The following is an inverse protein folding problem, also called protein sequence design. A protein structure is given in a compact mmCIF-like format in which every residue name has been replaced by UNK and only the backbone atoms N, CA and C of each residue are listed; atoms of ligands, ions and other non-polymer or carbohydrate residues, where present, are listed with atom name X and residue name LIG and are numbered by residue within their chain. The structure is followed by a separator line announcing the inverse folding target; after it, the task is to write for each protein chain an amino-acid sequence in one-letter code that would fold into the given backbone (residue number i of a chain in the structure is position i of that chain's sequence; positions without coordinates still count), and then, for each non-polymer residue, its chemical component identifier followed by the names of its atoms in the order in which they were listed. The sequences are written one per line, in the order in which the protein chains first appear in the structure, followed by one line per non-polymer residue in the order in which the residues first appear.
data_IF_936623413726
#
_entry.id   IF_936623413726
#
_cell.length_a   1.000
_cell.length_b   1.000
_cell.length_c   1.000
_cell.angle_alpha   90.00
_cell.angle_beta   90.00
_cell.angle_gamma   90.00
#
_symmetry.space_group_name_H-M   'P 1'
#
loop_
_entity.id
_entity.type
_entity.pdbx_description
1 polymer ?
#
# COMPACT_ATOMS: atom_id res chain seq x y z
N UNK A 1 -65.74 7.04 17.48
CA UNK A 1 -65.58 6.15 16.01
C UNK A 1 -64.98 6.59 14.66
N UNK A 2 -64.19 5.67 14.17
CA UNK A 2 -63.24 5.64 13.11
C UNK A 2 -63.75 4.91 12.12
N UNK A 3 -63.67 5.47 11.27
CA UNK A 3 -63.79 4.59 9.34
C UNK A 3 -62.96 4.96 8.61
N UNK A 4 -63.32 3.71 7.66
CA UNK A 4 -62.09 3.06 7.33
C UNK A 4 -62.71 3.18 5.65
N UNK A 5 -62.28 4.17 4.72
CA UNK A 5 -62.58 4.18 3.30
C UNK A 5 -61.80 3.38 2.72
N UNK A 6 -62.72 2.81 1.74
CA UNK A 6 -62.09 2.17 0.47
C UNK A 6 -61.49 3.08 -0.42
N UNK A 7 -60.71 2.86 -1.33
CA UNK A 7 -59.68 3.38 -2.29
C UNK A 7 -61.59 4.02 -3.23
N UNK A 8 -61.77 5.53 -3.65
CA UNK A 8 -62.59 5.72 -4.39
C UNK A 8 -63.94 6.57 -3.45
N UNK A 9 -63.68 5.87 -2.56
CA UNK A 9 -64.73 6.70 -1.30
C UNK A 9 -64.08 7.45 -0.35
N UNK A 10 -64.90 8.91 -0.36
CA UNK A 10 -64.61 9.68 0.85
C UNK A 10 -66.04 10.11 1.52
N UNK A 11 -65.66 10.25 2.64
CA UNK A 11 -66.82 10.36 4.14
C UNK A 11 -66.72 11.95 4.21
N UNK A 12 -67.97 12.32 3.36
CA UNK A 12 -68.06 13.78 3.82
C UNK A 12 -68.87 14.37 5.38
N UNK A 13 -68.57 15.37 5.50
CA UNK A 13 -69.82 15.63 7.05
C UNK A 13 -70.79 16.54 6.09
N UNK A 14 -72.44 16.68 6.34
CA UNK A 14 -73.41 17.32 6.01
C UNK A 14 -72.91 18.77 6.23
N UNK A 15 -73.17 19.87 5.15
CA UNK A 15 -72.42 20.98 5.49
C UNK A 15 -71.39 21.37 5.11
N UNK A 16 -70.62 21.02 4.60
CA UNK A 16 -69.25 21.09 3.87
C UNK A 16 -69.93 21.24 2.59
N UNK A 17 -69.36 22.38 1.88
CA UNK A 17 -69.62 22.56 0.44
C UNK A 17 -68.49 21.93 -0.55
N UNK A 18 -68.59 20.63 -1.12
CA UNK A 18 -67.85 19.63 -1.22
C UNK A 18 -67.70 20.31 -3.07
N UNK A 19 -66.40 21.51 -3.56
CA UNK A 19 -66.47 21.38 -4.58
C UNK A 19 -66.21 20.29 -5.67
N UNK A 20 -67.18 19.74 -6.06
CA UNK A 20 -67.86 18.57 -6.76
C UNK A 20 -66.72 18.52 -7.98
N UNK A 21 -65.59 19.23 -7.57
CA UNK A 21 -64.31 18.26 -8.96
C UNK A 21 -63.58 17.35 -8.25
N UNK A 22 -63.49 16.24 -8.60
CA UNK A 22 -62.87 14.73 -8.52
C UNK A 22 -61.73 15.21 -8.67
N UNK A 23 -60.86 15.65 -7.49
CA UNK A 23 -59.79 15.68 -7.75
C UNK A 23 -58.84 14.02 -7.37
N UNK A 24 -57.68 14.00 -7.57
CA UNK A 24 -56.84 13.42 -6.69
C UNK A 24 -56.85 13.18 -5.20
N UNK A 25 -57.26 12.10 -4.73
CA UNK A 25 -57.65 11.74 -3.48
C UNK A 25 -56.63 10.43 -2.62
N UNK A 26 -56.00 10.98 -0.93
CA UNK A 26 -54.81 10.13 -0.18
C UNK A 26 -55.79 9.89 1.28
N UNK A 27 -55.16 9.31 1.72
CA UNK A 27 -55.14 9.03 2.96
C UNK A 27 -56.65 7.29 3.13
N UNK A 28 -56.09 6.72 2.29
CA UNK A 28 -56.73 5.51 2.65
C UNK A 28 -55.73 4.75 3.27
N UNK A 29 -56.05 3.09 3.15
CA UNK A 29 -55.20 2.41 4.20
C UNK A 29 -53.72 2.19 3.69
N UNK A 30 -52.75 2.59 4.20
CA UNK A 30 -50.96 2.27 3.46
C UNK A 30 -51.00 1.04 3.16
N UNK A 31 -51.67 0.33 2.69
CA UNK A 31 -51.10 -0.97 2.12
C UNK A 31 -51.77 -1.06 0.95
N UNK A 32 -52.57 -0.26 0.58
CA UNK A 32 -53.49 0.13 -1.01
C UNK A 32 -51.80 0.39 -1.76
N UNK A 33 -51.72 0.57 -2.50
CA UNK A 33 -50.45 -0.11 -3.97
C UNK A 33 -50.54 1.98 -4.20
N UNK A 34 -51.47 2.71 -4.58
CA UNK A 34 -51.62 3.97 -4.71
C UNK A 34 -51.11 5.07 -3.86
N UNK A 35 -51.17 4.42 -2.30
CA UNK A 35 -50.80 5.16 -1.19
C UNK A 35 -49.59 5.36 -1.13
N UNK A 36 -48.61 3.98 -1.58
CA UNK A 36 -47.27 3.94 -1.76
C UNK A 36 -46.39 5.27 -1.99
N UNK A 37 -45.50 5.70 -1.31
CA UNK A 37 -44.59 6.47 -1.71
C UNK A 37 -43.45 6.03 -2.79
N UNK A 38 -42.74 6.87 -3.45
CA UNK A 38 -41.61 6.46 -4.40
C UNK A 38 -40.60 6.85 -3.12
N UNK A 39 -39.68 5.76 -3.50
CA UNK A 39 -38.43 5.69 -3.02
C UNK A 39 -37.29 5.82 -3.91
N UNK A 40 -35.77 6.28 -4.10
CA UNK A 40 -34.81 6.30 -4.78
C UNK A 40 -33.71 6.48 -4.08
N UNK A 41 -32.68 5.49 -3.85
CA UNK A 41 -31.46 5.50 -3.41
C UNK A 41 -30.65 5.87 -4.39
N UNK A 42 -29.96 6.93 -4.43
CA UNK A 42 -28.39 6.83 -5.59
C UNK A 42 -27.02 7.51 -4.47
N UNK A 43 -26.12 6.95 -4.85
CA UNK A 43 -24.84 7.05 -3.68
C UNK A 43 -23.69 5.21 -3.60
N UNK A 44 -22.83 5.81 -3.52
CA UNK A 44 -22.02 4.62 -3.36
C UNK A 44 -22.29 3.46 -2.45
N UNK A 45 -23.06 4.42 -1.39
CA UNK A 45 -23.60 2.79 -0.48
C UNK A 45 -24.84 2.03 -0.73
N UNK A 46 -25.71 2.37 -2.02
CA UNK A 46 -26.87 1.78 -2.41
C UNK A 46 -26.32 0.68 -3.45
N UNK A 47 -26.71 -0.19 -3.66
CA UNK A 47 -26.57 -1.09 -4.77
C UNK A 47 -27.20 -0.19 -6.14
N UNK A 48 -26.21 -0.68 -7.04
CA UNK A 48 -26.33 -0.09 -8.44
C UNK A 48 -27.73 -0.95 -9.17
N UNK A 49 -28.67 -0.63 -9.96
CA UNK A 49 -29.35 -0.80 -11.07
C UNK A 49 -30.52 -2.07 -10.21
N UNK A 50 -30.72 -1.72 -9.10
CA UNK A 50 -30.95 -2.67 -8.49
C UNK A 50 -32.94 -1.75 -8.18
N UNK A 51 -33.98 -2.44 -8.35
CA UNK A 51 -35.15 -2.41 -7.76
C UNK A 51 -35.29 -3.06 -6.69
N UNK A 52 -35.67 -1.82 -5.81
CA UNK A 52 -35.68 -2.56 -4.12
C UNK A 52 -37.28 -2.72 -3.94
N UNK A 53 -37.84 -4.07 -3.12
CA UNK A 53 -38.49 -4.74 -2.56
C UNK A 53 -39.36 -3.56 -1.86
N UNK A 54 -41.09 -3.04 -1.73
CA UNK A 54 -41.46 -2.50 -0.84
C UNK A 54 -40.86 -2.16 0.54
N UNK A 55 -40.62 -1.53 1.38
CA UNK A 55 -40.22 -1.38 2.66
C UNK A 55 -40.98 0.10 3.50
N UNK A 56 -41.23 -0.18 4.71
CA UNK A 56 -42.11 1.22 5.33
C UNK A 56 -40.97 1.89 5.52
N UNK A 57 -41.90 2.88 5.22
CA UNK A 57 -41.18 4.46 5.86
C UNK A 57 -40.58 4.66 6.98
N UNK A 58 -40.86 4.41 8.08
CA UNK A 58 -40.42 3.94 9.19
C UNK A 58 -39.09 3.73 8.93
N UNK A 59 -38.36 2.97 8.63
CA UNK A 59 -37.58 2.25 8.21
C UNK A 59 -36.54 2.98 7.45
N UNK A 60 -36.72 4.12 7.00
CA UNK A 60 -35.95 5.13 6.38
C UNK A 60 -35.43 6.10 7.33
N UNK A 61 -36.07 6.21 8.27
CA UNK A 61 -35.09 6.78 9.96
C UNK A 61 -33.70 5.78 9.80
N UNK A 62 -33.91 5.09 10.82
CA UNK A 62 -32.33 3.78 10.79
C UNK A 62 -31.65 3.64 9.59
N UNK A 63 -32.22 3.76 8.21
CA UNK A 63 -31.40 3.64 6.70
C UNK A 63 -30.78 5.29 7.05
N UNK A 64 -31.11 6.27 7.05
CA UNK A 64 -30.14 7.82 7.11
C UNK A 64 -29.32 7.42 8.14
N UNK A 65 -29.55 7.29 9.61
CA UNK A 65 -28.75 6.91 10.68
C UNK A 65 -27.47 6.21 10.38
N UNK A 66 -27.75 5.02 9.68
CA UNK A 66 -26.94 4.11 9.21
C UNK A 66 -25.82 5.06 8.14
N UNK A 67 -26.30 5.68 7.04
CA UNK A 67 -25.66 6.22 5.96
C UNK A 67 -24.90 7.64 6.48
N UNK A 68 -25.19 8.25 7.53
CA UNK A 68 -24.45 8.99 8.37
C UNK A 68 -23.78 8.90 9.48
N UNK A 69 -23.66 7.63 9.61
CA UNK A 69 -23.10 6.60 10.76
C UNK A 69 -23.01 7.43 12.41
N UNK A 70 -24.35 8.50 12.47
CA UNK A 70 -25.14 8.25 13.46
C UNK A 70 -25.65 7.04 14.39
N UNK A 71 -26.07 7.28 15.55
CA UNK A 71 -26.48 6.21 16.76
C UNK A 71 -27.55 6.19 16.47
N UNK A 72 -28.54 5.50 15.83
CA UNK A 72 -29.86 5.14 15.74
C UNK A 72 -30.76 5.15 17.05
N UNK A 73 -31.75 6.00 17.54
CA UNK A 73 -32.64 6.16 18.52
C UNK A 73 -33.31 5.31 18.58
N UNK A 74 -34.48 4.74 19.62
CA UNK A 74 -35.31 3.77 19.73
C UNK A 74 -36.39 4.53 18.50
N UNK A 75 -37.23 3.74 17.76
CA UNK A 75 -37.83 3.67 16.75
C UNK A 75 -38.63 2.74 16.40
N UNK A 76 -39.50 2.71 16.12
CA UNK A 76 -40.55 1.54 14.91
C UNK A 76 -40.31 0.56 13.81
N UNK A 77 -38.95 1.47 13.40
CA UNK A 77 -38.29 0.87 11.80
C UNK A 77 -37.35 0.43 12.57
N UNK A 78 -36.88 -0.45 11.41
CA UNK A 78 -35.32 -1.46 11.37
C UNK A 78 -34.73 -1.27 10.09
N UNK A 79 -33.38 -1.15 10.82
CA UNK A 79 -32.47 -0.68 9.30
C UNK A 79 -32.30 -2.15 8.77
N UNK A 80 -32.51 -3.82 9.08
CA UNK A 80 -32.49 -5.40 8.72
C UNK A 80 -33.73 -4.62 7.58
N UNK A 81 -34.98 -4.10 7.46
CA UNK A 81 -35.80 -4.24 6.67
C UNK A 81 -35.36 -3.11 5.56
N UNK A 82 -34.84 -2.60 5.36
CA UNK A 82 -34.16 -1.53 4.58
C UNK A 82 -32.54 -2.12 3.90
N UNK A 83 -32.13 -3.00 4.49
CA UNK A 83 -30.47 -3.55 4.72
C UNK A 83 -30.07 -4.14 3.00
N UNK A 84 -31.25 -4.14 2.04
CA UNK A 84 -31.16 -5.26 1.18
C UNK A 84 -30.73 -4.22 0.25
N UNK A 85 -30.71 -3.17 0.32
CA UNK A 85 -31.00 -1.75 -1.00
C UNK A 85 -29.33 -1.38 -0.52
N UNK A 86 -28.62 -2.10 0.40
CA UNK A 86 -27.65 -1.19 0.78
C UNK A 86 -26.10 -2.31 0.02
N UNK A 87 -24.95 -1.67 -0.74
CA UNK A 87 -23.93 -2.80 -0.59
C UNK A 87 -23.11 -2.99 0.20
N UNK A 88 -22.64 -4.35 0.14
CA UNK A 88 -21.78 -4.93 1.32
C UNK A 88 -20.38 -4.17 1.15
N UNK A 89 -20.12 -3.19 2.18
CA UNK A 89 -19.14 -2.49 1.93
C UNK A 89 -17.76 -3.27 2.85
N UNK A 90 -18.28 -3.94 3.48
CA UNK A 90 -17.25 -5.08 4.11
C UNK A 90 -16.52 -5.96 3.56
N UNK A 91 -17.24 -6.16 2.12
CA UNK A 91 -16.32 -6.65 0.95
C UNK A 91 -15.58 -6.01 0.25
N UNK A 92 -16.16 -4.58 0.10
CA UNK A 92 -14.97 -4.07 -0.83
C UNK A 92 -13.94 -3.30 0.16
N UNK A 93 -14.04 -2.64 1.07
CA UNK A 93 -12.80 -2.26 2.31
C UNK A 93 -12.31 -3.68 2.53
N UNK A 94 -12.39 -4.49 3.14
CA UNK A 94 -11.51 -5.90 2.81
C UNK A 94 -10.56 -6.32 1.64
N UNK A 95 -11.15 -6.35 0.76
CA UNK A 95 -10.82 -6.82 -0.82
C UNK A 95 -10.04 -5.61 -1.14
N UNK A 96 -10.30 -4.34 -0.76
CA UNK A 96 -9.18 -3.12 -1.31
C UNK A 96 -7.82 -3.08 0.18
N UNK A 97 -8.11 -3.73 0.84
CA UNK A 97 -6.69 -3.24 2.02
C UNK A 97 -6.25 -5.02 1.75
N UNK A 98 -6.46 -5.84 1.29
CA UNK A 98 -5.89 -6.52 1.04
C UNK A 98 -5.08 -6.75 -0.37
N UNK A 99 -5.73 -6.06 -1.26
CA UNK A 99 -4.96 -6.06 -2.40
C UNK A 99 -3.72 -4.74 -2.08
N UNK A 100 -4.02 -3.65 -1.61
CA UNK A 100 -3.28 -2.89 -1.22
C UNK A 100 -1.88 -3.85 -0.65
N UNK A 101 -2.28 -4.48 0.58
CA UNK A 101 -1.24 -5.22 1.47
C UNK A 101 -0.40 -6.10 0.18
N UNK A 102 -1.09 -6.88 -0.58
CA UNK A 102 -0.84 -8.03 -1.39
C UNK A 102 0.34 -7.35 -2.75
N UNK A 103 -0.20 -5.97 -2.97
CA UNK A 103 0.52 -5.27 -4.02
C UNK A 103 2.04 -4.73 -3.40
N UNK A 104 2.08 -4.31 -2.37
CA UNK A 104 2.72 -3.49 -1.51
C UNK A 104 4.10 -4.45 -1.35
N UNK A 105 3.39 -5.88 -0.97
CA UNK A 105 4.58 -7.49 -0.31
C UNK A 105 5.11 -7.55 -1.67
N UNK A 106 4.23 -7.74 -2.60
CA UNK A 106 4.98 -8.36 -3.92
C UNK A 106 6.26 -7.34 -4.77
N UNK A 107 5.97 -5.93 -4.92
CA UNK A 107 6.62 -5.41 -5.03
C UNK A 107 8.02 -5.05 -4.48
N UNK A 108 7.70 -5.04 -3.11
CA UNK A 108 9.10 -5.13 -1.99
C UNK A 108 9.57 -6.34 -2.46
N UNK A 109 9.46 -7.53 -2.24
CA UNK A 109 10.09 -8.88 -2.24
C UNK A 109 10.93 -8.78 -3.60
N UNK A 110 9.87 -8.25 -4.45
CA UNK A 110 10.79 -8.14 -6.21
C UNK A 110 11.69 -7.38 -6.24
N UNK A 111 11.58 -6.21 -5.54
CA UNK A 111 12.38 -4.76 -5.56
C UNK A 111 13.97 -5.48 -4.86
N UNK A 112 13.73 -6.25 -3.57
CA UNK A 112 14.80 -6.88 -2.94
C UNK A 112 15.65 -7.81 -3.53
N UNK A 113 14.90 -8.86 -4.57
CA UNK A 113 15.37 -9.57 -4.93
C UNK A 113 16.11 -9.26 -6.51
N UNK A 114 15.88 -8.08 -6.84
CA UNK A 114 16.67 -7.60 -8.16
C UNK A 114 18.17 -6.74 -7.83
N UNK A 115 17.89 -5.81 -6.72
CA UNK A 115 18.72 -5.26 -6.31
C UNK A 115 19.67 -5.87 -5.42
N UNK A 116 19.89 -7.63 -4.85
CA UNK A 116 20.82 -7.90 -4.26
C UNK A 116 21.45 -8.72 -5.62
N UNK A 117 20.65 -9.32 -6.62
CA UNK A 117 21.49 -9.60 -7.38
C UNK A 117 21.73 -8.91 -8.43
N UNK A 118 21.70 -7.65 -8.41
CA UNK A 118 22.68 -6.57 -9.47
C UNK A 118 24.12 -6.32 -8.59
N UNK A 119 24.07 -6.11 -7.10
CA UNK A 119 24.64 -5.92 -6.24
C UNK A 119 25.65 -6.78 -6.50
N UNK A 120 25.60 -8.19 -6.48
CA UNK A 120 26.36 -9.55 -6.75
C UNK A 120 26.78 -9.45 -7.99
N UNK A 121 26.66 -9.02 -9.10
CA UNK A 121 27.00 -9.25 -10.22
C UNK A 121 27.81 -8.08 -10.50
N UNK A 122 27.47 -7.09 -9.40
CA UNK A 122 28.78 -5.54 -9.48
C UNK A 122 30.14 -6.17 -8.65
N UNK A 123 30.04 -6.84 -7.57
CA UNK A 123 31.03 -7.30 -7.29
C UNK A 123 32.00 -8.20 -7.63
N UNK A 124 31.15 -9.37 -8.36
CA UNK A 124 32.00 -10.22 -9.40
C UNK A 124 33.02 -9.51 -10.52
N UNK A 125 32.00 -8.45 -11.02
CA UNK A 125 32.88 -7.96 -12.24
C UNK A 125 33.74 -7.17 -11.36
N UNK A 126 34.11 -5.91 -10.60
CA UNK A 126 34.98 -5.38 -10.02
C UNK A 126 36.29 -6.63 -9.47
N UNK A 127 35.64 -7.79 -8.83
CA UNK A 127 36.66 -8.62 -8.73
C UNK A 127 37.44 -9.17 -9.55
N UNK A 128 36.68 -9.52 -10.69
CA UNK A 128 37.33 -9.89 -12.33
C UNK A 128 38.17 -8.85 -12.60
N UNK A 129 37.82 -7.66 -12.50
CA UNK A 129 38.77 -6.35 -13.18
C UNK A 129 39.93 -6.34 -12.12
N UNK A 130 40.09 -6.30 -11.15
CA UNK A 130 40.86 -6.73 -9.86
C UNK A 130 42.06 -7.22 -10.38
N UNK A 131 41.50 -8.43 -10.46
CA UNK A 131 42.10 -9.59 -10.98
C UNK A 131 42.92 -9.94 -12.13
N UNK A 132 42.71 -9.55 -12.80
CA UNK A 132 43.29 -8.50 -14.17
C UNK A 132 44.29 -8.00 -14.39
N UNK A 133 43.99 -6.64 -13.70
CA UNK A 133 44.70 -5.68 -13.32
C UNK A 133 46.16 -5.83 -12.36
N UNK A 134 45.50 -6.80 -11.41
CA UNK A 134 46.50 -7.58 -10.10
C UNK A 134 48.02 -8.53 -11.62
N UNK A 135 46.85 -9.47 -12.30
CA UNK A 135 48.19 -10.31 -13.05
C UNK A 135 48.67 -9.16 -14.05
N UNK A 136 48.31 -8.08 -14.31
CA UNK A 136 49.01 -7.42 -15.68
C UNK A 136 50.08 -6.72 -14.79
N UNK A 137 49.96 -6.29 -13.73
CA UNK A 137 51.11 -5.60 -13.03
C UNK A 137 52.44 -6.76 -12.54
N UNK A 138 51.80 -7.86 -12.10
CA UNK A 138 52.37 -8.58 -11.89
C UNK A 138 53.42 -9.47 -12.93
N UNK A 139 52.54 -9.32 -14.26
CA UNK A 139 53.86 -9.52 -15.32
C UNK A 139 54.45 -8.53 -15.90
N UNK A 140 53.97 -7.25 -15.67
CA UNK A 140 54.79 -5.91 -16.18
C UNK A 140 56.59 -6.39 -15.30
N UNK A 141 56.36 -6.58 -13.82
CA UNK A 141 57.23 -6.49 -12.74
C UNK A 141 58.56 -7.35 -13.24
N UNK A 142 57.41 -8.47 -13.90
CA UNK A 142 58.34 -10.18 -14.17
C UNK A 142 59.60 -9.54 -15.50
N UNK A 143 58.61 -8.48 -16.64
CA UNK A 143 59.27 -8.38 -17.62
C UNK A 143 60.24 -6.97 -17.48
N UNK A 144 60.46 -6.23 -16.48
CA UNK A 144 61.33 -5.28 -16.20
C UNK A 144 62.54 -5.97 -15.50
N UNK A 145 62.27 -6.82 -14.35
CA UNK A 145 62.98 -7.96 -14.20
C UNK A 145 64.17 -8.67 -15.02
N UNK A 146 63.48 -9.11 -16.26
CA UNK A 146 64.30 -9.39 -17.17
C UNK A 146 64.96 -8.97 -17.75
N UNK A 147 64.88 -7.83 -18.07
CA UNK A 147 65.97 -6.49 -18.68
C UNK A 147 67.11 -6.09 -17.94
N UNK A 148 67.26 -6.86 -16.55
CA UNK A 148 68.14 -6.01 -15.69
C UNK A 148 69.36 -6.92 -16.25
N UNK A 149 70.34 -6.14 -16.88
CA UNK A 149 71.80 -6.86 -17.24
C UNK A 149 72.69 -6.71 -16.31
N UNK A 150 73.73 -7.17 -15.51
CA UNK A 150 74.34 -6.63 -14.36
C UNK A 150 75.59 -6.03 -15.07
N UNK A 151 75.87 -4.66 -14.54
CA UNK A 151 77.26 -3.85 -15.00
C UNK A 151 78.17 -5.04 -14.48
N UNK A 152 79.08 -5.12 -14.87
CA UNK A 152 80.36 -5.81 -14.05
C UNK A 152 81.07 -4.81 -13.81
N UNK A 153 81.57 -4.10 -12.87
CA UNK A 153 82.91 -3.37 -12.38
C UNK A 153 83.96 -4.22 -12.24
N UNK A 154 85.02 -4.76 -12.98
CA UNK A 154 86.30 -5.32 -12.83
C UNK A 154 87.44 -4.41 -11.77
N UNK A 155 87.22 -4.70 -10.63
CA UNK A 155 88.06 -4.44 -9.56
C UNK A 155 89.30 -4.97 -10.01
N UNK A 156 90.62 -3.42 -10.39
CA UNK A 156 91.98 -3.80 -10.47
C UNK A 156 92.30 -3.61 -8.99
N UNK A 157 92.74 -5.21 -8.82
CA UNK A 157 93.63 -5.12 -7.67
C UNK A 157 95.07 -5.05 -7.76
N UNK A 158 94.91 -3.63 -7.24
CA UNK A 158 96.47 -3.18 -7.00
C UNK A 158 96.59 -3.13 -5.34
N UNK A 159 98.05 -4.02 -5.39
CA UNK A 159 98.45 -4.19 -4.07
C UNK A 159 99.08 -2.53 -3.65
N UNK A 160 98.57 -2.20 -3.08
CA UNK A 160 99.62 -1.04 -1.74
C UNK A 160 98.85 -1.04 -0.59
N UNK A 161 99.21 -1.32 0.49
CA UNK A 161 98.45 -1.10 1.97
C UNK A 161 98.75 0.07 2.66
N UNK A 162 97.90 -0.03 3.37
CA UNK A 162 97.74 0.77 4.22
C UNK A 162 96.87 0.39 5.67
N UNK A 163 96.98 0.17 6.67
CA UNK A 163 96.43 0.02 7.66
C UNK A 163 95.02 0.85 8.08
N UNK A 164 93.64 0.81 8.56
CA UNK A 164 93.41 1.22 9.64
C UNK A 164 91.83 0.31 9.91
N UNK A 165 92.20 -0.22 11.45
CA UNK A 165 90.86 -0.90 11.88
C UNK A 165 90.34 0.81 12.47
N UNK A 166 88.97 0.54 12.37
CA UNK A 166 88.27 2.30 13.27
C UNK A 166 86.74 2.02 13.00
N UNK A 167 87.12 1.40 13.75
CA UNK A 167 85.17 1.60 15.14
C UNK A 167 84.68 0.69 14.62
N UNK A 168 84.76 -0.25 16.08
CA UNK A 168 83.45 -0.78 16.23
C UNK A 168 81.74 0.36 17.31
N UNK A 169 80.83 -0.30 16.86
CA UNK A 169 80.48 -0.05 18.39
C UNK A 169 79.23 -1.18 18.46
N UNK A 170 79.20 -1.67 19.45
CA UNK A 170 78.16 -3.20 20.33
C UNK A 170 76.80 -2.19 21.03
N UNK A 171 76.33 -2.94 20.87
CA UNK A 171 74.95 -3.27 22.04
C UNK A 171 74.53 -1.80 22.63
N UNK A 172 73.11 -2.40 22.85
CA UNK A 172 72.36 -1.89 24.12
C UNK A 172 70.66 -1.92 24.58
N UNK A 173 70.06 -2.39 24.35
CA UNK A 173 68.90 -1.91 25.65
C UNK A 173 67.61 -1.46 24.96
N UNK A 174 66.63 -1.91 24.84
CA UNK A 174 65.25 -2.03 25.42
C UNK A 174 65.43 -0.58 26.58
N UNK A 175 64.27 0.09 26.55
CA UNK A 175 63.43 0.68 27.43
C UNK A 175 61.72 1.29 27.69
N UNK A 176 61.24 0.82 28.02
CA UNK A 176 59.41 0.27 28.03
C UNK A 176 59.39 2.01 28.56
N UNK A 177 58.36 2.83 28.07
CA UNK A 177 57.61 3.52 28.71
C UNK A 177 55.62 4.18 28.76
N UNK A 178 54.85 3.45 28.89
CA UNK A 178 53.48 4.63 29.25
C UNK A 178 52.26 4.03 27.86
#
# INVERSE_FOLDING_TARGET
ILFIGKPGYEIIVPGDNPSIELLGDHGYGNRVKSMYPIFYGFGPVFQQNMQAEPFHTVDIYPLMSYILKLETRITNGSLDNAKHILRDHLKGKFLNEINLFVLTTTTNITSWGYTTVLCLILVILIGIIYTIAACRHSRQLIYVESQYVPVRYRLLSNNEGSKSNLFADESGNEEETQ
#
